data_IF_132938980471
#
_entry.id   IF_132938980471
#
_cell.length_a   1.000
_cell.length_b   1.000
_cell.length_c   1.000
_cell.angle_alpha   90.00
_cell.angle_beta   90.00
_cell.angle_gamma   90.00
#
_symmetry.space_group_name_H-M   'P 1'
#
loop_
_entity.id
_entity.type
_entity.pdbx_description
1 polymer ?
#
# COMPACT_ATOMS: atom_id res chain seq x y z
N UNK A 1 -4.45 -1.64 -15.94
CA UNK A 1 -4.57 -2.98 -15.28
C UNK A 1 -3.55 -2.95 -14.52
N UNK A 2 -3.60 -2.85 -12.86
CA UNK A 2 -1.63 -2.74 -12.08
C UNK A 2 -1.47 -4.45 -12.06
N UNK A 3 -0.44 -4.23 -12.62
CA UNK A 3 0.37 -5.33 -13.19
C UNK A 3 1.03 -6.28 -11.87
N UNK A 4 1.79 -5.15 -10.83
CA UNK A 4 2.55 -5.21 -9.87
C UNK A 4 2.09 -4.35 -8.77
N UNK A 5 2.27 -4.12 -7.73
CA UNK A 5 2.42 -3.28 -6.29
C UNK A 5 3.37 -3.92 -5.12
N UNK A 6 3.28 -3.08 -4.51
CA UNK A 6 4.06 -3.34 -3.11
C UNK A 6 4.18 -1.88 -2.33
N UNK A 7 2.80 -1.57 -1.37
CA UNK A 7 2.42 -0.13 -1.20
C UNK A 7 1.64 -0.39 0.10
N UNK A 8 2.13 0.64 0.79
CA UNK A 8 1.09 1.38 2.17
C UNK A 8 0.42 2.64 2.05
N UNK A 9 -0.63 1.98 1.96
CA UNK A 9 -1.78 3.58 2.26
C UNK A 9 -2.09 3.52 3.21
N UNK A 10 -1.87 5.32 4.46
CA UNK A 10 -2.18 5.21 5.90
C UNK A 10 -2.89 6.56 5.74
N UNK A 11 -3.65 6.39 6.59
CA UNK A 11 -4.46 7.41 6.77
C UNK A 11 -5.17 7.74 7.68
N UNK A 12 -4.61 9.25 8.78
CA UNK A 12 -5.37 9.40 10.14
C UNK A 12 -6.92 10.02 9.90
N UNK A 13 -7.32 9.87 8.31
CA UNK A 13 -8.79 10.12 8.63
C UNK A 13 -9.86 9.11 7.88
N UNK A 14 -11.36 9.55 7.69
CA UNK A 14 -12.42 8.58 7.50
C UNK A 14 -11.86 7.83 6.27
N UNK A 15 -12.46 6.72 5.46
CA UNK A 15 -11.90 6.22 4.80
C UNK A 15 -12.24 6.84 3.56
N UNK A 16 -11.62 6.75 2.45
CA UNK A 16 -12.06 7.51 0.83
C UNK A 16 -11.24 9.33 1.14
N UNK A 17 -9.97 9.06 2.25
CA UNK A 17 -9.37 10.28 2.09
C UNK A 17 -8.61 10.95 0.95
N UNK A 18 -7.76 10.17 0.48
CA UNK A 18 -7.05 10.09 -1.10
C UNK A 18 -8.32 10.22 -2.49
N UNK A 19 -9.33 10.43 -2.53
CA UNK A 19 -10.74 10.16 -3.17
C UNK A 19 -10.69 11.89 -3.57
N UNK A 20 -10.34 12.76 -2.34
CA UNK A 20 -10.46 14.57 -2.50
C UNK A 20 -8.77 14.69 -3.33
N UNK A 21 -8.29 13.78 -3.69
CA UNK A 21 -6.86 14.83 -4.33
C UNK A 21 -6.26 15.20 -2.85
N UNK A 22 -5.75 15.17 -1.99
CA UNK A 22 -5.39 16.27 -1.07
C UNK A 22 -3.59 16.13 -1.83
N UNK A 23 -3.37 17.75 -1.79
CA UNK A 23 -2.36 18.08 -1.96
C UNK A 23 -0.65 17.63 -1.34
N UNK A 24 -0.06 17.07 -2.51
CA UNK A 24 1.14 16.21 -1.64
C UNK A 24 2.12 17.41 -1.41
N UNK A 25 3.44 17.01 -0.41
CA UNK A 25 3.88 17.85 0.76
C UNK A 25 5.95 17.28 0.17
N UNK A 26 6.13 18.03 -0.56
CA UNK A 26 7.77 17.92 -0.72
C UNK A 26 8.20 17.40 0.64
N UNK A 27 8.34 18.64 1.04
CA UNK A 27 8.93 19.01 2.92
C UNK A 27 8.39 17.83 3.72
N UNK A 28 7.94 18.14 3.48
CA UNK A 28 6.54 16.65 4.45
C UNK A 28 7.42 15.03 3.98
N UNK A 29 7.42 14.86 2.58
CA UNK A 29 7.73 13.84 2.22
C UNK A 29 9.44 13.25 2.57
N UNK A 30 10.30 14.34 2.66
CA UNK A 30 11.57 14.28 3.13
C UNK A 30 11.60 14.55 4.48
N UNK A 31 11.11 14.74 5.71
CA UNK A 31 11.01 13.98 6.78
C UNK A 31 10.37 13.09 7.47
N UNK A 32 9.43 12.45 6.28
CA UNK A 32 9.29 11.03 6.90
C UNK A 32 10.84 10.29 6.09
N UNK A 33 11.07 10.38 4.85
CA UNK A 33 12.35 9.70 4.62
C UNK A 33 13.64 9.96 5.84
N UNK A 34 13.90 10.96 6.34
CA UNK A 34 14.61 11.09 7.44
C UNK A 34 14.62 10.60 8.82
N UNK A 35 12.95 10.62 9.19
CA UNK A 35 12.67 9.71 10.33
C UNK A 35 12.39 8.30 10.37
N UNK A 36 12.26 7.61 8.84
CA UNK A 36 12.50 6.59 8.74
C UNK A 36 13.62 6.05 9.16
N UNK A 37 14.99 6.78 9.05
CA UNK A 37 16.29 6.27 8.76
C UNK A 37 16.30 5.43 7.67
N UNK A 38 16.33 5.38 6.70
CA UNK A 38 16.27 4.73 5.31
C UNK A 38 17.45 4.66 4.59
N UNK A 39 18.26 5.79 5.05
CA UNK A 39 19.61 6.02 4.72
C UNK A 39 19.32 7.69 3.47
N UNK A 40 20.32 7.37 3.00
CA UNK A 40 20.53 8.99 2.31
C UNK A 40 19.61 8.75 0.94
N UNK A 41 18.75 9.57 0.45
CA UNK A 41 17.50 9.12 -0.48
C UNK A 41 17.13 10.99 -0.82
N UNK A 42 17.82 10.61 -2.20
CA UNK A 42 18.10 12.49 -2.67
C UNK A 42 16.38 12.38 -3.85
N UNK A 43 15.41 13.51 -3.30
CA UNK A 43 14.35 13.62 -4.03
C UNK A 43 14.82 13.11 -5.53
N UNK A 44 14.19 12.73 -7.09
CA UNK A 44 14.23 13.19 -8.25
C UNK A 44 13.28 13.69 -8.92
N UNK A 45 12.05 13.25 -9.13
CA UNK A 45 10.73 13.89 -9.33
C UNK A 45 9.46 13.40 -9.01
N UNK A 46 8.44 14.33 -9.32
CA UNK A 46 6.83 13.50 -8.88
C UNK A 46 6.60 13.35 -9.77
N UNK A 47 5.83 11.94 -10.02
CA UNK A 47 5.01 11.51 -10.64
C UNK A 47 3.68 11.45 -9.89
N UNK A 48 2.74 10.37 -10.93
CA UNK A 48 1.41 10.21 -10.51
C UNK A 48 1.55 8.89 -9.44
N UNK A 49 0.70 8.63 -8.89
CA UNK A 49 0.33 7.42 -7.20
C UNK A 49 0.46 6.19 -8.84
N UNK A 50 -0.36 6.24 -10.11
CA UNK A 50 0.09 4.82 -10.99
C UNK A 50 1.15 4.86 -11.38
N UNK A 51 1.57 5.45 -11.70
CA UNK A 51 3.58 5.15 -12.11
C UNK A 51 4.63 4.91 -10.40
N UNK A 52 4.02 5.16 -9.25
CA UNK A 52 4.69 5.35 -8.55
C UNK A 52 3.79 3.84 -7.33
N UNK A 53 3.02 2.93 -8.26
CA UNK A 53 2.47 1.95 -7.13
C UNK A 53 3.50 0.74 -7.48
N UNK A 54 4.50 0.66 -8.47
CA UNK A 54 5.71 -0.10 -8.13
C UNK A 54 6.68 0.47 -8.80
N UNK A 55 7.60 1.44 -8.15
CA UNK A 55 8.41 2.20 -8.80
C UNK A 55 9.85 1.20 -8.54
N UNK A 56 10.46 1.41 -10.06
CA UNK A 56 11.14 0.31 -10.17
C UNK A 56 13.15 0.31 -9.67
N UNK A 57 12.24 -0.46 -8.46
CA UNK A 57 13.69 -0.27 -6.89
C UNK A 57 13.53 1.29 -6.46
N UNK A 58 13.19 1.92 -6.77
CA UNK A 58 12.94 3.49 -6.41
C UNK A 58 11.88 3.84 -4.71
N UNK A 59 12.16 4.64 -4.07
CA UNK A 59 11.56 4.96 -2.96
C UNK A 59 10.38 5.74 -3.88
N UNK A 60 9.38 5.77 -3.36
CA UNK A 60 8.36 6.52 -3.56
C UNK A 60 7.05 6.97 -2.59
N UNK A 61 7.04 7.77 -2.35
CA UNK A 61 6.39 8.74 -0.82
C UNK A 61 5.37 9.81 -1.30
N UNK A 62 4.09 9.67 -1.15
CA UNK A 62 2.87 10.35 -1.18
C UNK A 62 2.35 10.86 0.27
N UNK A 63 3.11 12.16 0.66
CA UNK A 63 2.92 13.07 1.81
C UNK A 63 1.78 13.44 1.90
N UNK A 64 0.58 13.46 2.84
CA UNK A 64 -0.26 14.22 2.64
C UNK A 64 -1.06 14.76 3.74
N UNK A 65 -1.58 15.92 4.08
CA UNK A 65 -1.77 16.98 5.54
C UNK A 65 -2.04 15.66 6.22
N UNK A 66 -3.26 14.32 6.10
CA UNK A 66 -3.83 13.41 6.49
C UNK A 66 -3.63 12.16 6.45
N UNK A 67 -2.35 11.72 5.55
CA UNK A 67 -2.39 10.80 4.43
C UNK A 67 -0.86 10.40 4.15
N UNK A 68 -0.48 9.11 3.90
CA UNK A 68 0.71 8.89 3.48
C UNK A 68 0.80 7.45 2.55
N UNK A 69 1.17 7.62 1.31
CA UNK A 69 1.78 6.88 0.53
C UNK A 69 3.39 6.58 -0.02
N UNK A 70 3.64 5.10 0.56
CA UNK A 70 4.59 4.68 0.53
C UNK A 70 4.78 3.70 -0.09
N UNK A 71 5.75 3.48 -0.93
CA UNK A 71 6.17 2.18 -1.68
C UNK A 71 7.61 1.80 -1.83
N UNK A 72 8.27 1.25 -1.59
CA UNK A 72 9.89 0.68 -1.71
C UNK A 72 9.98 -0.93 -1.47
N UNK A 73 9.98 -1.18 -2.87
CA UNK A 73 9.52 -2.09 -3.47
C UNK A 73 10.86 -3.60 -2.66
N UNK A 74 11.82 -2.89 -2.85
CA UNK A 74 12.85 -4.13 -2.05
C UNK A 74 12.60 -3.87 -0.64
N UNK A 75 12.71 -3.40 0.11
CA UNK A 75 12.42 -3.12 1.59
C UNK A 75 10.84 -3.62 1.90
N UNK A 76 9.77 -3.60 0.99
CA UNK A 76 8.53 -3.97 1.35
C UNK A 76 7.77 -5.10 1.09
N UNK A 77 8.45 -6.20 -0.02
CA UNK A 77 8.13 -7.05 -0.56
C UNK A 77 8.03 -8.11 0.47
N UNK A 78 6.74 -8.72 0.36
CA UNK A 78 7.09 -10.00 1.38
C UNK A 78 6.56 -9.19 3.09
N UNK A 79 6.54 -8.21 3.25
CA UNK A 79 6.56 -7.84 4.52
C UNK A 79 5.03 -7.92 5.12
N UNK A 80 4.03 -8.26 4.20
CA UNK A 80 2.44 -8.34 4.66
C UNK A 80 2.64 -9.83 5.40
N UNK A 81 3.66 -10.83 5.20
CA UNK A 81 4.20 -12.25 5.38
C UNK A 81 4.58 -12.03 6.98
N UNK A 82 5.39 -10.58 7.08
CA UNK A 82 5.94 -10.59 8.48
C UNK A 82 5.65 -9.26 8.86
N UNK A 83 4.20 -9.27 9.69
CA UNK A 83 4.27 -7.73 9.86
C UNK A 83 5.12 -7.20 11.14
N UNK A 84 6.05 -8.41 11.68
CA UNK A 84 7.03 -8.10 12.79
C UNK A 84 8.59 -7.26 11.60
N UNK A 85 8.27 -7.15 11.05
CA UNK A 85 9.37 -6.72 9.74
C UNK A 85 9.74 -4.79 10.16
N UNK A 86 11.31 -4.73 10.03
CA UNK A 86 11.66 -3.67 10.96
C UNK A 86 10.85 -2.25 10.84
N UNK A 87 10.63 -2.36 9.35
CA UNK A 87 10.01 -1.08 8.73
C UNK A 87 8.34 -1.09 8.77
N UNK A 88 7.84 -1.80 8.84
CA UNK A 88 6.34 -2.00 9.46
C UNK A 88 6.31 -1.62 10.46
N UNK A 89 7.53 -2.43 11.35
CA UNK A 89 7.38 -1.18 12.93
C UNK A 89 7.24 -0.39 12.86
N UNK A 90 8.58 0.54 11.95
CA UNK A 90 8.54 2.04 12.13
C UNK A 90 7.61 2.26 11.53
N UNK A 91 6.78 2.01 10.70
CA UNK A 91 5.63 2.93 10.42
C UNK A 91 4.68 2.57 11.42
N UNK A 92 4.17 1.61 11.25
CA UNK A 92 3.48 1.70 12.54
C UNK A 92 3.38 2.54 13.92
N UNK A 93 4.84 2.22 14.53
CA UNK A 93 5.16 3.04 16.13
C UNK A 93 4.70 4.57 15.22
N UNK A 94 5.12 5.33 14.20
CA UNK A 94 5.07 6.94 14.07
C UNK A 94 3.58 6.83 13.49
N UNK A 95 2.66 5.96 13.40
CA UNK A 95 0.80 5.97 12.90
C UNK A 95 0.47 5.06 13.76
N UNK A 96 0.44 5.18 14.41
CA UNK A 96 -0.16 4.14 15.38
C UNK A 96 -1.43 4.47 15.72
N UNK A 97 -2.13 5.73 15.28
CA UNK A 97 -3.40 5.82 15.36
C UNK A 97 -4.21 5.60 13.84
N UNK A 98 -3.66 6.00 12.86
CA UNK A 98 -3.89 5.55 11.64
C UNK A 98 -4.70 4.61 11.31
N UNK A 99 -5.19 4.30 10.29
CA UNK A 99 -5.51 3.07 9.45
C UNK A 99 -4.50 3.33 8.31
N UNK A 100 -4.05 1.76 8.31
CA UNK A 100 -2.83 1.31 7.19
C UNK A 100 -3.48 0.16 6.55
N UNK A 101 -3.37 0.58 5.07
CA UNK A 101 -3.58 -0.40 4.20
C UNK A 101 -2.50 -1.22 3.51
N UNK A 102 -2.02 -2.56 3.87
CA UNK A 102 -0.70 -2.63 3.17
C UNK A 102 -1.19 -3.48 1.49
N UNK A 103 -0.73 -3.05 0.48
CA UNK A 103 -0.79 -4.18 -0.54
C UNK A 103 0.21 -5.09 -1.33
N UNK A 104 0.68 -5.75 -1.73
CA UNK A 104 1.49 -6.43 -2.69
C UNK A 104 0.88 -6.82 -3.59
N UNK A 105 1.14 -7.15 -4.87
CA UNK A 105 0.78 -7.77 -6.29
C UNK A 105 1.57 -7.91 -7.25
N UNK A 106 1.88 -8.68 -7.81
CA UNK A 106 2.89 -9.59 -8.71
C UNK A 106 2.21 -10.44 -9.48
N UNK A 107 1.60 -10.21 -10.66
CA UNK A 107 0.83 -10.97 -11.45
C UNK A 107 1.89 -12.16 -12.31
N UNK A 108 3.13 -11.64 -12.37
CA UNK A 108 4.00 -12.70 -13.33
C UNK A 108 4.12 -14.43 -11.99
N UNK A 109 4.03 -14.13 -10.71
CA UNK A 109 4.51 -14.87 -9.78
C UNK A 109 3.32 -15.53 -9.41
N UNK A 110 1.74 -14.87 -9.39
CA UNK A 110 0.48 -15.38 -8.80
C UNK A 110 0.49 -15.01 -7.77
N UNK A 111 0.99 -13.58 -6.84
CA UNK A 111 1.40 -13.20 -5.40
C UNK A 111 0.40 -12.50 -5.78
N UNK A 112 -0.10 -12.33 -4.33
CA UNK A 112 -1.19 -11.45 -3.78
C UNK A 112 -0.90 -11.46 -2.47
N UNK A 113 -0.83 -10.17 -1.46
CA UNK A 113 -1.37 -9.96 -0.52
C UNK A 113 -2.14 -9.12 0.31
N UNK A 114 -2.66 -8.67 1.16
CA UNK A 114 -3.12 -6.86 1.99
C UNK A 114 -3.01 -7.44 3.23
N UNK A 115 -2.95 -6.52 4.36
CA UNK A 115 -2.95 -6.04 5.63
C UNK A 115 -3.76 -5.06 5.51
N UNK A 116 -4.94 -5.13 6.35
CA UNK A 116 -5.98 -3.41 7.28
C UNK A 116 -5.75 -3.98 8.65
N UNK A 117 -4.48 -3.02 8.78
CA UNK A 117 -4.69 -2.50 10.22
C UNK A 117 -5.72 -1.19 10.59
N UNK A 118 -6.20 -1.32 12.00
CA UNK A 118 -6.37 -0.05 12.48
C UNK A 118 -5.76 0.04 14.41
N UNK A 119 -5.70 1.19 14.22
CA UNK A 119 -4.71 1.64 15.11
C UNK A 119 -4.09 0.81 15.78
N UNK A 120 -3.13 0.57 14.90
CA UNK A 120 -1.97 -0.18 15.11
C UNK A 120 -2.24 -1.93 15.19
N UNK A 121 -3.87 -1.91 15.02
CA UNK A 121 -3.89 -3.40 15.28
C UNK A 121 -4.47 -4.04 14.27
N UNK A 122 -4.02 -5.19 13.94
CA UNK A 122 -4.40 -6.49 12.57
C UNK A 122 -6.17 -6.19 12.54
N UNK A 123 -7.16 -5.96 11.46
CA UNK A 123 -8.02 -5.67 11.02
C UNK A 123 -8.20 -7.27 10.46
N UNK A 124 -7.44 -7.63 8.89
CA UNK A 124 -7.76 -8.02 8.24
C UNK A 124 -6.24 -8.39 7.70
N UNK A 125 -6.02 -9.68 7.23
CA UNK A 125 -4.75 -9.91 6.45
C UNK A 125 -4.77 -11.10 5.58
N UNK A 126 -4.34 -11.04 4.19
CA UNK A 126 -4.50 -12.18 3.36
C UNK A 126 -3.31 -12.32 2.55
N UNK A 127 -3.49 -13.58 2.25
CA UNK A 127 -1.91 -13.53 0.93
C UNK A 127 -2.17 -15.04 0.52
N UNK A 128 -1.60 -15.36 -0.53
CA UNK A 128 -1.57 -16.16 -1.21
C UNK A 128 -0.35 -16.48 -2.84
N UNK A 129 0.39 -17.08 -2.64
CA UNK A 129 1.65 -17.59 -3.56
C UNK A 129 1.22 -19.36 -3.57
N UNK A 130 1.39 -19.39 -5.18
CA UNK A 130 0.97 -20.72 -5.06
C UNK A 130 2.46 -21.38 -5.20
N UNK A 131 3.32 -20.29 -5.99
CA UNK A 131 5.07 -21.14 -5.77
C UNK A 131 5.78 -21.28 -4.52
N UNK A 132 5.41 -20.62 -3.64
CA UNK A 132 6.03 -20.10 -2.65
C UNK A 132 5.06 -21.74 -1.14
N UNK A 133 3.66 -22.02 -2.10
CA UNK A 133 2.78 -22.48 -1.04
C UNK A 133 2.62 -21.49 0.19
N UNK A 134 2.37 -19.86 -0.12
CA UNK A 134 2.01 -18.87 0.80
C UNK A 134 0.12 -19.33 1.01
N UNK A 135 -0.07 -19.57 2.62
CA UNK A 135 -1.60 -19.28 2.19
C UNK A 135 -2.09 -18.38 3.39
N UNK A 136 -2.25 -17.05 3.73
CA UNK A 136 -2.64 -15.99 5.06
C UNK A 136 -3.73 -15.96 5.01
N UNK A 137 -4.92 -16.44 5.87
CA UNK A 137 -5.83 -15.41 6.39
C UNK A 137 -6.45 -15.63 7.51
N UNK A 138 -6.16 -14.59 8.30
CA UNK A 138 -5.98 -13.77 9.37
C UNK A 138 -7.31 -12.67 9.37
N UNK A 139 -7.69 -12.42 10.66
CA UNK A 139 -8.69 -11.52 10.90
C UNK A 139 -10.09 -11.74 10.63
N UNK A 140 -10.67 -10.36 9.88
CA UNK A 140 -11.96 -10.42 9.98
C UNK A 140 -12.48 -9.82 8.56
N UNK A 141 -12.97 -10.74 7.74
CA UNK A 141 -13.82 -10.99 6.59
C UNK A 141 -14.07 -9.55 6.21
N UNK A 142 -13.65 -8.64 5.54
CA UNK A 142 -14.25 -7.61 4.99
C UNK A 142 -15.20 -7.55 4.18
N UNK A 143 -15.93 -6.58 3.90
CA UNK A 143 -17.38 -6.55 2.39
C UNK A 143 -17.14 -7.25 1.56
N UNK A 144 -15.90 -6.67 0.97
CA UNK A 144 -15.41 -6.38 -0.56
C UNK A 144 -15.08 -8.07 -0.68
N UNK A 145 -14.84 -8.76 0.62
CA UNK A 145 -14.57 -10.31 0.40
C UNK A 145 -15.67 -11.36 -0.30
N UNK A 146 -16.43 -10.36 -0.50
CA UNK A 146 -17.94 -11.41 -0.62
C UNK A 146 -18.70 -11.30 -2.39
N UNK A 147 -17.43 -11.04 -3.16
CA UNK A 147 -17.16 -11.09 -4.77
C UNK A 147 -16.91 -12.50 -4.55
N UNK A 148 -18.29 -13.48 -4.57
CA UNK A 148 -18.03 -14.71 -4.89
C UNK A 148 -17.94 -15.20 -5.94
N UNK A 149 -16.97 -15.89 -6.43
CA UNK A 149 -16.04 -16.54 -7.46
C UNK A 149 -15.20 -15.63 -8.26
N UNK A 150 -14.18 -16.04 -7.92
CA UNK A 150 -13.05 -16.38 -9.42
C UNK A 150 -13.18 -17.64 -8.97
N UNK A 151 -12.87 -18.49 -10.16
CA UNK A 151 -12.27 -19.74 -10.43
C UNK A 151 -10.95 -19.68 -10.07
N UNK A 152 -10.15 -19.06 -10.04
CA UNK A 152 -8.59 -19.25 -9.82
C UNK A 152 -8.37 -18.05 -9.06
N UNK A 153 -7.37 -18.95 -7.32
CA UNK A 153 -7.44 -17.51 -6.58
C UNK A 153 -6.42 -16.96 -6.63
N UNK A 154 -5.69 -16.46 -7.43
CA UNK A 154 -5.30 -15.51 -7.81
C UNK A 154 -6.12 -14.59 -8.38
N UNK A 155 -6.72 -14.65 -9.41
CA UNK A 155 -7.74 -13.99 -9.85
C UNK A 155 -8.60 -13.05 -8.71
N UNK A 156 -9.20 -13.68 -7.95
CA UNK A 156 -9.95 -13.51 -6.59
C UNK A 156 -8.90 -12.30 -6.17
N UNK A 157 -7.39 -12.70 -5.70
CA UNK A 157 -6.57 -11.67 -5.09
C UNK A 157 -6.15 -10.67 -5.62
N UNK A 158 -6.28 -10.85 -7.04
CA UNK A 158 -6.32 -8.81 -8.01
C UNK A 158 -7.66 -8.66 -7.29
N UNK A 159 -8.78 -9.16 -7.93
CA UNK A 159 -9.74 -8.16 -7.49
C UNK A 159 -10.16 -7.75 -6.44
N UNK A 160 -9.64 -8.34 -5.07
CA UNK A 160 -10.00 -8.12 -3.71
C UNK A 160 -8.92 -7.50 -2.87
N UNK A 161 -7.57 -6.95 -4.00
CA UNK A 161 -6.65 -5.90 -3.98
C UNK A 161 -7.03 -4.38 -3.98
N UNK A 162 -7.70 -4.89 -5.85
CA UNK A 162 -8.13 -3.79 -6.53
C UNK A 162 -9.76 -2.67 -5.25
N UNK A 163 -10.41 -3.99 -4.78
CA UNK A 163 -12.06 -3.49 -4.42
C UNK A 163 -11.02 -3.15 -2.74
N UNK A 164 -9.87 -3.24 -2.03
CA UNK A 164 -9.64 -3.44 -1.06
C UNK A 164 -9.20 -1.83 -1.08
N UNK A 165 -8.40 -1.48 -2.54
CA UNK A 165 -7.68 -0.22 -2.53
C UNK A 165 -8.97 0.99 -2.69
N UNK A 166 -9.45 0.08 -3.36
CA UNK A 166 -10.74 1.06 -3.56
C UNK A 166 -11.72 1.84 -2.26
N UNK A 167 -12.16 0.91 -1.53
CA UNK A 167 -13.04 1.14 -0.43
C UNK A 167 -11.83 2.15 0.86
N UNK A 168 -10.40 2.01 0.59
CA UNK A 168 -9.68 2.80 1.46
C UNK A 168 -9.22 3.68 0.74
N UNK A 169 -8.85 4.14 -0.40
CA UNK A 169 -8.20 5.29 -0.99
C UNK A 169 -9.47 6.28 -2.22
N UNK A 170 -10.65 5.52 -1.97
CA UNK A 170 -11.53 6.12 -2.16
C UNK A 170 -12.00 5.24 -4.33
N UNK A 171 -12.84 5.08 -4.73
CA UNK A 171 -13.20 4.39 -5.96
C UNK A 171 -11.71 4.76 -7.11
N UNK A 172 -10.69 3.40 -7.13
CA UNK A 172 -9.83 4.06 -7.90
C UNK A 172 -9.99 4.46 -9.68
N UNK A 173 -10.88 5.49 -9.71
CA UNK A 173 -10.83 6.05 -11.27
C UNK A 173 -9.72 6.72 -11.74
N UNK A 174 -9.30 6.60 -13.18
CA UNK A 174 -8.47 6.93 -13.54
C UNK A 174 -8.06 8.20 -13.34
N UNK A 175 -9.17 8.92 -12.67
CA UNK A 175 -8.57 10.80 -12.14
C UNK A 175 -7.99 10.33 -11.01
N UNK A 176 -7.91 9.73 -9.50
CA UNK A 176 -7.52 9.92 -8.81
C UNK A 176 -6.06 9.00 -8.51
N UNK A 177 -5.75 8.38 -9.45
CA UNK A 177 -4.47 7.55 -9.68
C UNK A 177 -3.68 8.45 -10.28
N UNK A 178 -4.47 9.07 -11.52
CA UNK A 178 -3.47 10.23 -12.54
C UNK A 178 -2.99 11.89 -11.70
N UNK A 179 -4.01 11.84 -10.69
CA UNK A 179 -3.80 13.55 -9.70
C UNK A 179 -3.10 13.19 -8.52
N UNK A 180 -2.72 12.31 -7.56
CA UNK A 180 -2.30 11.94 -6.86
C UNK A 180 -1.09 12.18 -7.21
N UNK A 181 0.22 13.14 -6.31
CA UNK A 181 1.51 13.47 -6.71
C UNK A 181 1.91 12.61 -5.60
N UNK A 182 3.35 12.24 -6.16
CA UNK A 182 3.83 11.01 -5.37
C UNK A 182 5.30 11.74 -5.91
N UNK A 183 6.13 11.52 -5.00
CA UNK A 183 7.54 12.01 -5.03
C UNK A 183 8.89 10.90 -5.43
N UNK A 184 9.75 10.58 -6.09
CA UNK A 184 10.34 9.37 -6.22
C UNK A 184 11.88 10.09 -5.52
N UNK A 185 12.35 8.98 -4.76
CA UNK A 185 13.87 9.28 -3.96
C UNK A 185 14.32 8.18 -4.57
N UNK A 186 15.87 8.51 -5.30
CA UNK A 186 17.09 7.54 -4.88
C UNK A 186 18.52 7.74 -4.56
#
# INVERSE_FOLDING_TARGET
MISQASAVFISNSEPAYFAACPRHSRSRAQKIVDQLELGIFVPEKVVSLEDALCPDDKLAIGAYDRGLYFSFPDAMYGCIEDLDHPLVKKLLRQYNRAHCLFIELNRSRHYFALALLRRGKLERRLAGDLARDIFIDEGKKQPEEKMERATELYGYGENLVSAMMASFIGPPNKRILTKLQVEIFE
#
